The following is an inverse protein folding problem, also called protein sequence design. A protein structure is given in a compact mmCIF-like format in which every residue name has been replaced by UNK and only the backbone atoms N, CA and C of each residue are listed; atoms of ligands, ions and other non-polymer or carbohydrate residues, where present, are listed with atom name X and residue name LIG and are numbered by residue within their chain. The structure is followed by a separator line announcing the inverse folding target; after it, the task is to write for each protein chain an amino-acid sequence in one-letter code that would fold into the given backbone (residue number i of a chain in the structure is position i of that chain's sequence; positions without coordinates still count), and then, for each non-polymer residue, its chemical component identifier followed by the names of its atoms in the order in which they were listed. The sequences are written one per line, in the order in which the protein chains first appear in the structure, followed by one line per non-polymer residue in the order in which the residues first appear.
data_IF_295659848163
#
_entry.id   IF_295659848163
#
_cell.length_a   1.000
_cell.length_b   1.000
_cell.length_c   1.000
_cell.angle_alpha   90.00
_cell.angle_beta   90.00
_cell.angle_gamma   90.00
#
_symmetry.space_group_name_H-M   'P 1'
#
loop_
_entity.id
_entity.type
_entity.pdbx_description
1 polymer ?
#
# COMPACT_ATOMS: atom_id res chain seq x y z
N UNK A 1 27.81 10.99 -15.77
CA UNK A 1 28.29 9.65 -14.94
C UNK A 1 27.61 8.79 -15.31
N UNK A 2 27.69 7.45 -15.33
CA UNK A 2 27.31 6.03 -16.19
C UNK A 2 26.63 5.47 -15.34
N UNK A 3 25.52 5.29 -15.98
CA UNK A 3 24.22 4.62 -15.08
C UNK A 3 24.68 3.38 -14.96
N UNK A 4 24.97 2.66 -13.83
CA UNK A 4 25.16 1.33 -13.19
C UNK A 4 24.16 0.35 -14.09
N UNK A 5 24.21 -0.36 -14.57
CA UNK A 5 23.38 -1.28 -15.30
C UNK A 5 22.80 -2.68 -14.82
N UNK A 6 24.44 -3.25 -14.31
CA UNK A 6 24.51 -4.45 -14.06
C UNK A 6 23.92 -4.93 -12.64
N UNK A 7 23.67 -5.42 -12.65
CA UNK A 7 22.95 -5.94 -10.85
C UNK A 7 24.27 -6.51 -10.02
N UNK A 8 24.09 -6.52 -8.74
CA UNK A 8 25.03 -7.22 -7.54
C UNK A 8 24.47 -7.58 -6.63
N UNK A 9 24.65 -8.82 -6.81
CA UNK A 9 24.56 -9.33 -5.43
C UNK A 9 23.96 -8.70 -4.33
N UNK A 10 24.44 -7.89 -3.80
CA UNK A 10 24.80 -7.08 -2.94
C UNK A 10 23.48 -6.09 -2.64
N UNK A 11 23.00 -5.67 -3.66
CA UNK A 11 21.70 -4.91 -3.60
C UNK A 11 20.47 -6.07 -3.44
N UNK A 12 20.47 -7.20 -3.50
CA UNK A 12 19.37 -7.76 -2.59
C UNK A 12 19.47 -7.48 -1.60
N UNK A 13 20.38 -7.20 -0.72
CA UNK A 13 20.53 -7.15 0.84
C UNK A 13 20.03 -5.78 1.24
N UNK A 14 20.53 -5.06 0.15
CA UNK A 14 20.39 -3.08 0.30
C UNK A 14 18.75 -3.32 0.04
N UNK A 15 18.23 -3.36 -0.58
CA UNK A 15 16.76 -3.31 -1.58
C UNK A 15 16.33 -4.11 0.12
N UNK A 16 16.26 -5.48 0.48
CA UNK A 16 15.75 -5.93 1.63
C UNK A 16 15.20 -4.85 2.41
N UNK A 17 16.43 -4.08 3.08
CA UNK A 17 16.67 -2.96 3.98
C UNK A 17 15.59 -1.72 3.34
N UNK A 18 15.88 -1.52 2.55
CA UNK A 18 15.02 -0.54 1.86
C UNK A 18 13.29 -1.00 2.09
N UNK A 19 13.30 -1.94 1.95
CA UNK A 19 11.70 -2.48 1.67
C UNK A 19 11.60 -2.58 3.01
N UNK A 20 12.13 -3.16 3.95
CA UNK A 20 11.76 -2.40 5.99
C UNK A 20 11.16 -1.32 6.26
N UNK A 21 12.27 0.11 5.60
CA UNK A 21 11.88 1.40 5.51
C UNK A 21 10.51 1.58 4.89
N UNK A 22 10.35 0.87 4.57
CA UNK A 22 8.90 1.48 3.38
C UNK A 22 8.65 1.76 2.10
N UNK A 23 9.97 1.23 1.28
CA UNK A 23 10.58 2.17 0.41
C UNK A 23 9.58 1.60 -1.19
N UNK A 24 9.00 2.05 -1.96
CA UNK A 24 7.90 1.68 -3.10
C UNK A 24 9.11 0.64 -3.82
N UNK A 25 8.84 0.74 -5.12
CA UNK A 25 9.62 0.11 -5.95
C UNK A 25 10.39 1.43 -6.88
N UNK A 26 9.35 2.51 -7.44
CA UNK A 26 10.20 4.01 -7.89
C UNK A 26 11.42 4.32 -6.96
N UNK A 27 10.75 4.49 -5.57
CA UNK A 27 11.71 4.72 -4.82
C UNK A 27 13.47 4.08 -4.76
N UNK A 28 13.31 2.79 -5.02
CA UNK A 28 14.24 1.83 -5.19
C UNK A 28 15.24 2.38 -6.43
N UNK A 29 14.56 2.33 -7.31
CA UNK A 29 14.63 2.49 -8.71
C UNK A 29 15.23 3.96 -8.86
N UNK A 30 14.94 5.01 -8.13
CA UNK A 30 15.73 6.13 -7.95
C UNK A 30 16.78 5.69 -7.10
N UNK A 31 16.96 5.58 -6.01
CA UNK A 31 18.15 4.72 -4.97
C UNK A 31 19.23 4.31 -5.80
N UNK A 32 18.67 3.16 -6.11
CA UNK A 32 19.88 2.82 -7.45
C UNK A 32 20.25 3.14 -8.63
N UNK A 33 19.61 4.78 -8.94
CA UNK A 33 19.92 5.70 -10.27
C UNK A 33 19.37 4.41 -11.32
N UNK A 34 18.36 3.58 -11.38
CA UNK A 34 18.38 2.28 -12.39
C UNK A 34 16.59 2.73 -13.08
N UNK A 35 16.29 1.95 -14.03
CA UNK A 35 14.61 2.46 -14.52
C UNK A 35 14.12 1.86 -13.55
N UNK A 36 12.58 1.80 -13.59
CA UNK A 36 11.61 0.99 -13.13
C UNK A 36 11.85 -0.38 -13.63
N UNK A 37 11.79 -0.16 -15.29
CA UNK A 37 11.80 -1.57 -16.25
C UNK A 37 13.73 -2.15 -16.20
N UNK A 38 14.39 -1.62 -15.83
CA UNK A 38 15.62 -2.01 -15.37
C UNK A 38 15.63 -3.19 -13.91
N UNK A 39 14.77 -2.46 -13.01
CA UNK A 39 14.77 -3.19 -11.79
C UNK A 39 13.70 -4.33 -11.37
N UNK A 40 12.51 -4.14 -12.77
CA UNK A 40 11.64 -5.00 -13.43
C UNK A 40 12.32 -6.43 -13.27
N UNK A 41 13.58 -5.91 -14.69
CA UNK A 41 13.92 -6.84 -15.32
C UNK A 41 15.22 -7.52 -13.95
N UNK A 42 15.46 -7.23 -13.39
CA UNK A 42 16.37 -7.74 -11.86
C UNK A 42 15.42 -8.62 -11.06
N UNK A 43 14.43 -8.50 -10.93
CA UNK A 43 13.05 -9.33 -10.63
C UNK A 43 12.91 -10.56 -10.77
N UNK A 44 12.96 -10.79 -12.46
CA UNK A 44 13.13 -10.79 -13.66
C UNK A 44 14.41 -12.63 -13.39
N UNK A 45 15.14 -12.05 -13.48
CA UNK A 45 16.27 -12.51 -13.78
C UNK A 45 17.14 -12.86 -12.46
N UNK A 46 16.64 -12.17 -11.13
CA UNK A 46 17.85 -12.86 -10.16
C UNK A 46 16.38 -13.14 -9.22
N UNK A 47 16.33 -14.10 -8.94
CA UNK A 47 15.00 -15.01 -8.07
C UNK A 47 15.42 -14.40 -6.20
N UNK A 48 16.50 -14.47 -6.15
CA UNK A 48 17.23 -13.81 -4.75
C UNK A 48 16.85 -12.57 -4.46
N UNK A 49 16.99 -11.77 -5.09
CA UNK A 49 16.63 -10.03 -5.40
C UNK A 49 15.37 -10.31 -5.07
N UNK A 50 14.65 -11.08 -6.05
CA UNK A 50 12.47 -10.98 -5.71
C UNK A 50 12.42 -11.72 -4.28
N UNK A 51 12.99 -12.86 -4.14
CA UNK A 51 12.64 -12.85 -1.91
C UNK A 51 12.99 -11.89 -1.76
N UNK A 52 14.04 -11.15 -1.53
CA UNK A 52 14.74 -10.09 -0.48
C UNK A 52 13.75 -8.99 -0.78
N UNK A 53 13.16 -9.20 -1.65
CA UNK A 53 12.02 -7.40 -1.94
C UNK A 53 11.20 -8.00 -0.88
N UNK A 54 10.17 -9.38 -1.20
CA UNK A 54 9.22 -10.24 -0.83
C UNK A 54 9.15 -10.06 0.89
N UNK A 55 10.64 -10.55 1.00
CA UNK A 55 10.48 -10.53 2.61
C UNK A 55 10.56 -9.33 3.21
N UNK A 56 11.23 -7.99 2.73
CA UNK A 56 11.33 -6.74 3.16
C UNK A 56 10.23 -6.42 3.45
N UNK A 57 8.56 -6.69 2.41
CA UNK A 57 7.77 -6.03 2.24
C UNK A 57 6.40 -6.35 3.34
N UNK A 58 6.90 -7.49 3.15
CA UNK A 58 5.72 -8.92 4.13
C UNK A 58 6.26 -8.09 5.58
N UNK A 59 7.37 -7.83 5.75
CA UNK A 59 7.87 -7.42 7.34
C UNK A 59 7.24 -6.06 7.58
N UNK A 60 7.38 -5.35 6.76
CA UNK A 60 6.62 -3.72 6.92
C UNK A 60 5.49 -3.66 6.61
N UNK A 61 5.11 -4.93 5.91
CA UNK A 61 3.39 -4.39 5.65
C UNK A 61 2.53 -5.11 6.86
N UNK A 62 3.40 -6.11 7.78
CA UNK A 62 2.94 -6.87 8.73
C UNK A 62 3.42 -6.08 10.33
N UNK A 63 4.23 -4.86 10.23
CA UNK A 63 4.33 -4.18 10.92
C UNK A 63 2.78 -3.12 11.15
N UNK A 64 2.72 -2.55 10.33
CA UNK A 64 1.49 -1.65 9.60
C UNK A 64 0.38 -2.56 9.95
N UNK A 65 0.31 -3.76 9.54
CA UNK A 65 -1.49 -4.28 10.10
C UNK A 65 -1.27 -4.65 11.67
N UNK A 66 -0.08 -4.57 12.30
CA UNK A 66 -0.69 -4.93 13.42
C UNK A 66 -0.39 -3.65 14.68
N UNK A 67 0.28 -2.46 14.06
CA UNK A 67 -0.37 -1.05 14.42
C UNK A 67 -1.31 -0.61 14.14
N UNK A 68 -2.17 -1.06 12.70
CA UNK A 68 -3.23 -0.69 12.35
C UNK A 68 -4.43 -1.52 13.20
N UNK A 69 -3.81 -2.64 14.21
CA UNK A 69 -4.81 -3.65 14.72
C UNK A 69 -5.07 -2.87 16.28
N UNK A 70 -3.53 -2.85 16.62
CA UNK A 70 -3.88 -1.77 18.28
C UNK A 70 -4.64 -1.08 18.17
N UNK A 71 -4.84 -0.12 16.72
CA UNK A 71 -5.67 1.27 16.86
C UNK A 71 -7.28 0.72 16.62
N UNK A 72 -7.38 -0.46 15.79
CA UNK A 72 -8.99 -0.90 15.82
C UNK A 72 -9.58 -1.29 16.68
N UNK A 73 -8.47 -2.05 17.44
CA UNK A 73 -8.91 -2.57 18.84
C UNK A 73 -8.92 -1.75 20.22
N UNK A 74 -8.18 -0.67 20.43
CA UNK A 74 -8.08 0.60 21.40
C UNK A 74 -6.88 0.16 22.01
N UNK A 75 -5.93 0.75 22.54
CA UNK A 75 -4.87 0.78 23.36
C UNK A 75 -4.51 2.11 24.24
N UNK A 76 -3.97 1.27 25.90
CA UNK A 76 -3.68 1.97 26.33
C UNK A 76 -2.21 2.54 26.74
N UNK A 77 -1.83 3.71 26.54
CA UNK A 77 -0.42 4.47 26.81
C UNK A 77 -0.33 5.24 28.09
N UNK A 78 0.97 4.67 28.78
CA UNK A 78 1.21 5.74 29.66
C UNK A 78 2.28 6.97 29.50
N UNK A 79 1.19 8.06 29.89
CA UNK A 79 1.65 9.04 29.30
C UNK A 79 2.33 9.66 31.17
N UNK A 80 3.23 10.69 31.19
CA UNK A 80 3.71 11.44 32.42
C UNK A 80 3.24 12.44 31.95
N UNK A 81 2.02 12.82 33.03
CA UNK A 81 1.77 14.57 33.27
C UNK A 81 2.64 15.44 33.67
N UNK A 82 3.32 16.18 33.20
CA UNK A 82 4.90 16.98 33.85
C UNK A 82 4.14 18.17 34.19
N UNK A 83 3.75 18.16 35.08
CA UNK A 83 3.48 20.24 35.89
C UNK A 83 4.40 20.21 36.89
N UNK A 84 3.92 22.01 36.26
CA UNK A 84 5.02 23.11 36.85
C UNK A 84 3.86 22.99 38.26
N UNK A 85 4.29 23.04 39.43
CA UNK A 85 3.87 23.47 40.56
C UNK A 85 4.64 23.85 41.85
N UNK A 86 4.41 25.49 41.79
CA UNK A 86 5.15 26.32 43.15
C UNK A 86 6.65 26.03 42.82
N UNK A 87 7.04 26.13 41.04
CA UNK A 87 8.35 25.73 40.56
C UNK A 87 8.84 24.91 40.94
N UNK A 88 8.40 23.51 41.20
CA UNK A 88 8.90 22.06 41.01
C UNK A 88 8.17 21.40 39.96
N UNK A 89 8.72 20.46 39.78
CA UNK A 89 8.46 19.51 38.06
C UNK A 89 7.39 18.17 39.25
N UNK A 90 6.68 18.15 38.85
CA UNK A 90 5.49 17.77 39.40
C UNK A 90 5.11 16.24 38.18
N UNK A 91 5.91 15.23 38.65
CA UNK A 91 5.41 13.92 37.16
C UNK A 91 4.23 13.35 37.82
N UNK A 92 3.26 13.18 37.21
CA UNK A 92 2.06 12.53 37.56
C UNK A 92 1.81 11.27 36.52
N UNK A 93 1.93 10.13 36.93
CA UNK A 93 1.97 8.59 35.94
C UNK A 93 0.37 8.66 35.43
N UNK A 94 -0.09 8.93 34.29
CA UNK A 94 -1.29 9.08 33.91
C UNK A 94 -1.00 7.85 32.61
N UNK A 95 -2.63 6.98 32.56
CA UNK A 95 -2.55 6.30 31.95
C UNK A 95 -3.44 6.60 30.68
N UNK A 96 -3.65 7.13 29.26
CA UNK A 96 -4.42 7.58 28.00
C UNK A 96 -4.47 6.31 27.44
N UNK A 97 -6.06 6.42 27.59
CA UNK A 97 -7.20 5.43 26.63
C UNK A 97 -7.55 6.16 25.20
N UNK A 98 -7.13 5.21 24.40
CA UNK A 98 -7.17 5.69 23.30
C UNK A 98 -8.21 4.71 22.59
N UNK A 99 -9.83 5.33 22.45
CA UNK A 99 -10.61 4.53 21.78
C UNK A 99 -10.58 3.52 20.39
N UNK A 100 -11.41 2.43 20.14
CA UNK A 100 -11.19 1.77 19.01
C UNK A 100 -11.33 2.83 18.22
N UNK A 101 -10.37 2.93 16.66
CA UNK A 101 -10.50 4.10 15.71
C UNK A 101 -11.43 2.81 14.80
N UNK A 102 -13.15 3.45 14.51
CA UNK A 102 -13.93 2.64 13.49
C UNK A 102 -13.43 2.58 11.99
N UNK A 103 -12.39 3.70 11.61
CA UNK A 103 -11.44 3.56 10.21
C UNK A 103 -11.01 2.25 9.87
N UNK A 104 -9.99 2.47 10.54
CA UNK A 104 -9.45 1.16 10.98
C UNK A 104 -9.97 -0.21 11.48
N UNK A 105 -10.91 -0.50 12.26
CA UNK A 105 -11.99 -1.66 11.96
C UNK A 105 -12.29 -2.19 10.63
N UNK A 106 -12.81 -0.93 9.95
CA UNK A 106 -13.15 -1.06 8.50
C UNK A 106 -12.35 -1.46 7.57
N UNK A 107 -11.45 -0.80 7.49
CA UNK A 107 -10.53 -1.26 6.86
C UNK A 107 -9.84 -3.03 7.22
N UNK A 108 -9.64 -3.20 8.40
CA UNK A 108 -9.22 -4.57 8.94
C UNK A 108 -10.39 -5.45 8.27
N UNK A 109 -11.71 -5.39 8.54
CA UNK A 109 -12.64 -6.51 8.17
C UNK A 109 -12.81 -6.25 6.99
N UNK A 110 -12.83 -5.34 6.08
CA UNK A 110 -12.74 -5.67 4.44
C UNK A 110 -11.40 -6.16 4.11
N UNK A 111 -10.03 -6.15 4.87
CA UNK A 111 -8.60 -6.84 4.17
C UNK A 111 -9.42 -8.33 4.80
N UNK A 112 -10.01 -9.00 6.02
CA UNK A 112 -9.42 -10.21 6.57
C UNK A 112 -10.91 -10.86 6.44
N UNK A 113 -12.18 -10.16 6.31
CA UNK A 113 -13.38 -10.78 5.97
C UNK A 113 -13.98 -10.14 4.93
N UNK A 114 -13.40 -10.11 3.83
CA UNK A 114 -13.73 -10.17 2.70
C UNK A 114 -15.16 -10.08 2.09
N UNK A 115 -15.65 -11.55 2.37
CA UNK A 115 -17.05 -11.93 2.30
C UNK A 115 -18.04 -11.54 2.68
N UNK A 116 -17.85 -11.08 4.06
CA UNK A 116 -19.09 -10.52 4.65
C UNK A 116 -18.69 -8.89 5.00
N UNK A 117 -17.94 -8.11 4.23
CA UNK A 117 -17.64 -7.07 4.77
C UNK A 117 -17.27 -6.16 3.33
N UNK A 118 -16.68 -7.06 2.14
CA UNK A 118 -16.75 -6.16 0.68
C UNK A 118 -18.02 -5.22 0.69
N UNK A 119 -17.58 -4.02 0.28
CA UNK A 119 -18.43 -3.75 -0.93
C UNK A 119 -19.30 -4.19 -1.70
N UNK A 120 -20.41 -4.41 -1.92
CA UNK A 120 -20.98 -4.47 -2.80
C UNK A 120 -21.38 -3.76 -4.08
N UNK A 121 -20.49 -4.05 -5.27
CA UNK A 121 -20.61 -3.07 -6.37
C UNK A 121 -22.41 -3.82 -7.59
N UNK A 122 -22.85 -2.74 -6.96
CA UNK A 122 -23.99 -3.17 -8.10
C UNK A 122 -23.98 -2.59 -9.44
N UNK A 123 -23.83 -3.42 -10.54
CA UNK A 123 -23.66 -2.66 -11.59
C UNK A 123 -25.17 -2.99 -12.14
N UNK A 124 -25.75 -2.37 -12.37
CA UNK A 124 -27.43 -2.16 -13.12
C UNK A 124 -26.68 -1.25 -14.30
N UNK A 125 -26.83 -2.59 -15.19
CA UNK A 125 -26.78 -2.01 -16.68
C UNK A 125 -28.12 -1.92 -17.24
N UNK A 126 -28.42 -0.32 -16.95
CA UNK A 126 -29.53 0.07 -17.77
C UNK A 126 -29.35 0.60 -19.27
N UNK A 127 -29.28 -0.37 -20.28
CA UNK A 127 -28.63 0.37 -21.15
C UNK A 127 -28.83 -0.95 -22.55
N UNK A 128 -30.34 -1.79 -22.27
CA UNK A 128 -30.23 -2.51 -23.23
C UNK A 128 -30.26 -1.29 -24.65
N UNK A 129 -29.69 -1.32 -25.47
CA UNK A 129 -30.18 -0.37 -26.76
C UNK A 129 -29.99 -1.43 -27.88
N UNK A 130 -31.40 -1.33 -27.95
CA UNK A 130 -32.06 -1.95 -29.12
C UNK A 130 -31.04 -2.27 -30.24
N UNK A 131 -30.68 -2.99 -30.73
CA UNK A 131 -29.10 -2.95 -32.01
C UNK A 131 -30.51 -2.96 -33.42
N UNK A 132 -31.88 -3.35 -33.83
CA UNK A 132 -32.74 -3.36 -34.33
C UNK A 132 -33.07 -2.08 -34.92
N UNK A 133 -32.64 -0.82 -34.50
CA UNK A 133 -33.09 0.69 -35.12
C UNK A 133 -31.83 1.20 -35.43
N UNK A 134 -30.88 0.57 -35.13
CA UNK A 134 -29.32 1.22 -36.38
C UNK A 134 -29.24 1.05 -37.45
N UNK A 135 -29.78 2.09 -38.76
CA UNK A 135 -29.63 1.86 -40.10
C UNK A 135 -28.21 0.90 -40.60
N UNK A 136 -28.01 -0.16 -41.36
CA UNK A 136 -26.82 -0.88 -41.63
C UNK A 136 -25.99 -0.15 -42.12
N UNK A 137 -24.36 -0.10 -41.14
CA UNK A 137 -23.08 0.37 -41.49
C UNK A 137 -23.05 0.90 -43.02
N UNK A 138 -23.43 -0.15 -44.25
CA UNK A 138 -23.28 0.16 -45.66
C UNK A 138 -24.08 1.45 -45.88
N UNK A 139 -24.92 2.07 -45.50
CA UNK A 139 -25.37 3.08 -45.97
C UNK A 139 -25.00 4.43 -45.25
N UNK A 140 -23.95 4.23 -44.69
CA UNK A 140 -23.39 5.60 -43.87
C UNK A 140 -22.23 5.77 -44.64
N UNK A 141 -21.65 4.83 -45.57
CA UNK A 141 -20.27 5.30 -46.34
C UNK A 141 -20.25 5.07 -47.83
N UNK A 142 -21.56 5.17 -48.58
CA UNK A 142 -21.59 5.29 -49.93
C UNK A 142 -22.43 6.44 -50.48
N UNK A 143 -21.98 7.55 -49.83
CA UNK A 143 -22.01 8.79 -50.34
C UNK A 143 -20.88 9.48 -50.90
N UNK A 144 -20.00 9.20 -51.54
CA UNK A 144 -18.96 9.66 -52.88
C UNK A 144 -19.11 9.16 -54.08
N UNK A 145 -20.00 9.80 -54.88
CA UNK A 145 -19.73 9.90 -56.64
C UNK A 145 -20.88 10.49 -57.23
#
# INVERSE_FOLDING_TARGET
MARPTKYQEAYAEQARKLCLLGYTDKELADFFEVSESTLNNWKHDHPEFLESLKKGKQVADGEVAAKLFHRATGYEHAEDDIRVVEGKIVITPTVKHYPPDTTAAIFWLKNRQKDNWRDKIDHGVEGAVDVHVLPPLKKLFDDEQ
#
